data_IF_789691066998
#
_entry.id   IF_789691066998
#
_cell.length_a   1.000
_cell.length_b   1.000
_cell.length_c   1.000
_cell.angle_alpha   90.00
_cell.angle_beta   90.00
_cell.angle_gamma   90.00
#
_symmetry.space_group_name_H-M   'P 1'
#
loop_
_entity.id
_entity.type
_entity.pdbx_description
1 polymer ?
#
# COMPACT_ATOMS: atom_id res chain seq x y z
N UNK A 1 2.27 16.87 19.18
CA UNK A 1 1.57 17.45 18.21
C UNK A 1 0.61 18.49 18.50
N UNK A 2 0.67 18.09 20.52
CA UNK A 2 -0.94 19.22 20.41
C UNK A 2 -1.33 20.19 20.46
N UNK A 3 0.19 21.15 20.33
CA UNK A 3 0.01 22.59 20.04
C UNK A 3 0.38 22.98 18.68
N UNK A 4 -0.26 22.06 17.60
CA UNK A 4 -0.96 21.82 16.66
C UNK A 4 -2.03 22.02 15.97
N UNK A 5 -2.98 22.38 14.98
CA UNK A 5 -4.61 21.90 14.73
C UNK A 5 -4.57 20.62 14.77
N UNK A 6 -5.66 19.89 14.89
CA UNK A 6 -6.00 18.88 15.20
C UNK A 6 -6.45 18.47 13.77
N UNK A 7 -5.62 17.17 13.16
CA UNK A 7 -6.21 16.65 11.90
C UNK A 7 -7.57 15.00 12.01
N UNK A 8 -8.51 14.88 11.67
CA UNK A 8 -9.26 13.67 12.04
C UNK A 8 -9.32 13.00 11.02
N UNK A 9 -9.81 12.02 10.71
CA UNK A 9 -10.35 11.00 9.58
C UNK A 9 -11.43 11.08 9.43
N UNK A 10 -11.95 11.68 8.54
CA UNK A 10 -13.48 11.26 8.64
C UNK A 10 -13.96 10.40 7.98
N UNK A 11 -13.43 9.49 6.78
CA UNK A 11 -13.15 7.79 6.10
C UNK A 11 -12.28 7.40 5.69
N UNK A 12 -12.61 5.75 5.59
CA UNK A 12 -11.91 4.90 5.22
C UNK A 12 -12.27 4.22 3.67
N UNK A 13 -11.71 4.00 2.86
CA UNK A 13 -12.04 2.75 1.90
C UNK A 13 -10.84 2.58 1.42
N UNK A 14 -11.11 0.81 1.05
CA UNK A 14 -10.19 -0.34 0.45
C UNK A 14 -10.71 -1.07 -0.80
N UNK A 15 -10.07 -0.69 -1.63
CA UNK A 15 -10.38 -2.19 -2.80
C UNK A 15 -9.97 -3.52 -1.62
N UNK A 16 -10.37 -4.59 -2.54
CA UNK A 16 -10.41 -5.65 -2.26
C UNK A 16 -8.63 -5.84 -2.85
N UNK A 17 -7.71 -6.73 -2.25
CA UNK A 17 -6.42 -7.32 -2.57
C UNK A 17 -6.75 -8.20 -3.17
N UNK A 18 -5.77 -8.03 -4.51
CA UNK A 18 -6.12 -9.17 -5.78
C UNK A 18 -4.62 -10.08 -5.68
N UNK A 19 -4.50 -10.97 -5.79
CA UNK A 19 -3.35 -11.48 -5.97
C UNK A 19 -2.82 -11.00 -7.33
N UNK A 20 -0.95 -11.31 -7.24
CA UNK A 20 0.12 -10.80 -8.81
C UNK A 20 -1.09 -11.98 -9.78
N UNK A 21 -1.42 -11.18 -10.92
CA UNK A 21 -2.51 -11.90 -12.28
C UNK A 21 -3.30 -12.29 -11.83
N UNK A 22 -4.19 -11.89 -10.53
CA UNK A 22 -5.63 -12.04 -10.07
C UNK A 22 -6.48 -11.40 -10.44
N UNK A 23 -7.59 -11.45 -9.52
CA UNK A 23 -8.76 -10.62 -9.75
C UNK A 23 -8.64 -9.31 -10.26
N UNK A 24 -7.33 -8.64 -9.70
CA UNK A 24 -7.38 -6.94 -10.23
C UNK A 24 -6.60 -7.04 -11.07
N UNK A 25 -6.19 -7.75 -11.59
CA UNK A 25 -5.16 -7.43 -12.73
C UNK A 25 -5.22 -7.16 -14.04
N UNK A 26 -6.51 -7.20 -14.09
CA UNK A 26 -6.88 -5.73 -15.74
C UNK A 26 -7.41 -4.50 -15.18
N UNK A 27 -6.92 -4.12 -14.39
CA UNK A 27 -6.83 -2.76 -13.90
C UNK A 27 -6.10 -2.09 -13.48
N UNK A 28 -5.34 -0.86 -13.70
CA UNK A 28 -4.20 -0.40 -13.91
C UNK A 28 -3.98 0.22 -11.91
N UNK A 29 -2.98 0.42 -11.75
CA UNK A 29 -3.02 1.29 -10.34
C UNK A 29 -4.39 2.28 -10.13
N UNK A 30 -4.04 3.20 -11.55
CA UNK A 30 -4.45 4.42 -11.69
C UNK A 30 -6.01 4.15 -11.02
N UNK A 31 -6.85 3.08 -12.03
CA UNK A 31 -8.05 2.73 -11.56
C UNK A 31 -8.43 2.22 -10.00
N UNK A 32 -7.19 1.37 -9.87
CA UNK A 32 -7.79 0.69 -8.07
C UNK A 32 -7.46 2.22 -7.32
N UNK A 33 -6.62 2.91 -7.59
CA UNK A 33 -6.89 4.17 -6.59
C UNK A 33 -7.75 5.08 -6.93
N UNK A 34 -8.46 5.55 -8.20
CA UNK A 34 -9.44 6.51 -8.45
C UNK A 34 -10.91 6.10 -7.80
N UNK A 35 -10.88 4.09 -7.48
CA UNK A 35 -12.06 3.64 -6.76
C UNK A 35 -12.07 3.65 -5.30
N UNK A 36 -10.80 3.64 -4.87
CA UNK A 36 -10.45 3.69 -3.39
C UNK A 36 -11.03 4.89 -2.78
N UNK A 37 -10.27 6.51 -3.82
CA UNK A 37 -10.50 7.75 -3.52
C UNK A 37 -12.22 8.02 -3.62
N UNK A 38 -12.66 7.85 -4.55
CA UNK A 38 -14.18 7.89 -5.07
C UNK A 38 -15.10 7.24 -3.74
N UNK A 39 -14.85 6.09 -3.74
CA UNK A 39 -15.43 5.62 -1.83
C UNK A 39 -15.06 6.21 -0.59
N UNK A 40 -13.91 6.60 -0.64
CA UNK A 40 -13.95 7.32 0.51
C UNK A 40 -14.39 8.73 0.92
N UNK A 41 -14.68 9.42 -0.64
CA UNK A 41 -15.04 10.62 -0.41
C UNK A 41 -16.80 10.55 -0.24
N UNK A 42 -17.10 9.45 -1.11
CA UNK A 42 -18.77 9.22 -1.00
C UNK A 42 -19.14 8.47 0.55
N UNK A 43 -18.47 8.01 0.79
CA UNK A 43 -18.31 7.53 2.71
C UNK A 43 -18.40 8.30 3.67
N UNK A 44 -17.33 9.73 3.28
CA UNK A 44 -17.56 11.27 4.32
C UNK A 44 -18.55 12.03 4.14
N UNK A 45 -19.29 11.46 3.34
CA UNK A 45 -20.51 12.53 2.99
C UNK A 45 -20.30 13.73 2.34
N UNK A 46 -19.18 14.15 1.84
CA UNK A 46 -18.79 15.32 1.22
C UNK A 46 -18.96 15.58 0.15
N UNK A 47 -18.85 16.31 -1.11
CA UNK A 47 -18.76 16.38 -2.25
C UNK A 47 -17.36 16.10 -2.65
N UNK A 48 -16.78 15.75 -4.04
CA UNK A 48 -15.37 15.60 -4.51
C UNK A 48 -15.21 16.88 -4.77
N UNK A 49 -16.28 18.15 -5.17
CA UNK A 49 -15.37 19.68 -5.05
C UNK A 49 -15.05 20.34 -3.72
N UNK A 50 -15.25 19.41 -2.73
CA UNK A 50 -14.89 19.95 -1.38
C UNK A 50 -13.52 19.38 -0.89
N UNK A 51 -12.74 18.56 -1.66
CA UNK A 51 -11.41 17.97 -1.51
C UNK A 51 -10.16 18.69 -2.60
N UNK A 52 -9.41 19.35 -1.65
CA UNK A 52 -8.48 20.65 -1.84
C UNK A 52 -7.27 19.82 -2.44
N UNK A 53 -6.66 18.72 -1.79
CA UNK A 53 -5.30 18.19 -2.55
C UNK A 53 -5.57 16.72 -1.97
N UNK A 54 -4.73 15.90 -2.59
CA UNK A 54 -4.20 14.80 -2.90
C UNK A 54 -3.24 14.16 -2.24
N UNK A 55 -2.63 13.30 -1.79
CA UNK A 55 -1.55 12.85 -1.95
C UNK A 55 -1.66 11.28 -1.89
N UNK A 56 -1.01 10.28 -3.35
CA UNK A 56 -1.48 9.44 -3.29
C UNK A 56 0.33 8.72 -3.09
N UNK A 57 0.30 7.23 -2.66
CA UNK A 57 1.41 6.34 -2.86
C UNK A 57 1.38 5.82 -3.68
N UNK A 58 2.50 5.51 -4.24
CA UNK A 58 2.63 4.38 -5.84
C UNK A 58 4.27 4.28 -5.83
N UNK A 59 4.67 3.20 -5.67
CA UNK A 59 6.25 3.26 -5.96
C UNK A 59 6.47 2.41 -7.61
N UNK A 60 5.60 1.61 -8.26
CA UNK A 60 5.92 0.99 -9.74
C UNK A 60 5.38 1.79 -10.61
N UNK A 61 5.84 3.31 -10.74
CA UNK A 61 4.85 3.87 -11.38
C UNK A 61 5.23 4.45 -12.89
N UNK A 62 6.13 3.07 -13.46
CA UNK A 62 6.37 2.89 -14.76
C UNK A 62 5.53 2.68 -15.81
N UNK A 63 5.17 3.20 -16.90
CA UNK A 63 4.00 3.08 -17.86
C UNK A 63 2.35 3.36 -17.13
N UNK A 64 2.47 4.05 -15.94
CA UNK A 64 1.38 4.89 -15.72
C UNK A 64 1.22 6.06 -16.43
N UNK A 65 1.85 6.90 -17.11
CA UNK A 65 2.02 7.73 -17.23
C UNK A 65 2.36 8.85 -16.47
N UNK A 66 1.67 10.40 -16.25
CA UNK A 66 2.28 11.79 -16.11
C UNK A 66 1.07 11.57 -14.77
N UNK A 67 2.10 11.14 -13.17
CA UNK A 67 1.29 11.93 -12.29
C UNK A 67 0.90 10.72 -11.69
N UNK A 68 0.56 9.74 -11.14
CA UNK A 68 -0.53 8.81 -10.52
C UNK A 68 -1.51 9.68 -9.81
N UNK A 69 -1.25 9.94 -9.00
CA UNK A 69 -2.09 10.98 -8.42
C UNK A 69 -2.85 11.54 -8.83
N UNK A 70 -2.29 12.46 -9.78
CA UNK A 70 -3.84 13.37 -10.49
C UNK A 70 -4.48 12.59 -11.72
N UNK A 71 -4.42 11.44 -12.17
CA UNK A 71 -4.97 10.35 -12.70
C UNK A 71 -6.17 9.83 -12.00
N UNK A 72 -5.72 9.41 -10.37
CA UNK A 72 -6.30 9.09 -9.55
C UNK A 72 -7.04 9.81 -9.13
N UNK A 73 -6.99 11.27 -8.94
CA UNK A 73 -7.96 12.40 -8.37
C UNK A 73 -9.03 12.62 -9.47
N UNK A 74 -8.75 12.97 -10.39
CA UNK A 74 -9.62 13.17 -11.78
C UNK A 74 -10.48 11.99 -11.86
N UNK A 75 -9.73 10.52 -12.16
CA UNK A 75 -10.98 9.06 -12.70
C UNK A 75 -12.06 8.69 -11.01
N UNK A 76 -11.47 9.72 -10.14
CA UNK A 76 -12.06 9.70 -8.59
C UNK A 76 -13.47 10.67 -9.13
N UNK A 77 -13.18 11.42 -10.02
CA UNK A 77 -14.38 13.00 -9.77
C UNK A 77 -13.74 13.75 -9.04
N UNK A 78 -12.82 14.08 -8.78
CA UNK A 78 -12.83 15.16 -8.20
C UNK A 78 -12.37 16.37 -9.35
N UNK A 79 -12.38 17.81 -8.89
CA UNK A 79 -12.46 19.20 -9.71
C UNK A 79 -10.90 19.03 -9.94
N UNK A 80 -10.83 19.52 -11.60
CA UNK A 80 -9.46 19.97 -12.49
C UNK A 80 -8.75 20.79 -11.24
N UNK A 81 -9.35 21.72 -10.55
CA UNK A 81 -8.54 22.30 -9.30
C UNK A 81 -7.63 22.03 -8.28
N UNK A 82 -8.19 20.45 -8.03
CA UNK A 82 -7.17 19.06 -7.05
C UNK A 82 -6.05 19.50 -6.87
N UNK A 83 -5.46 19.89 -6.04
CA UNK A 83 -3.67 19.60 -6.14
C UNK A 83 -3.73 18.35 -5.64
N UNK A 84 -2.19 17.76 -6.68
CA UNK A 84 -2.24 15.85 -6.75
C UNK A 84 -0.76 15.69 -6.76
N UNK A 85 -0.25 15.08 -5.80
CA UNK A 85 1.11 14.88 -5.41
C UNK A 85 1.42 12.88 -5.72
N UNK A 86 1.88 12.63 -6.40
CA UNK A 86 2.27 11.39 -5.88
C UNK A 86 3.73 10.97 -5.25
N UNK A 87 3.79 10.21 -4.14
CA UNK A 87 4.89 10.21 -3.52
C UNK A 87 5.16 8.48 -2.97
N UNK A 88 6.24 8.79 -2.84
CA UNK A 88 6.98 7.10 -3.40
C UNK A 88 8.40 7.26 -1.71
N UNK A 89 7.66 6.21 -1.29
CA UNK A 89 8.74 5.97 -0.10
C UNK A 89 8.92 4.59 -0.23
N UNK A 90 8.80 3.70 -1.00
CA UNK A 90 8.49 2.52 -1.43
C UNK A 90 7.21 2.05 -0.20
N UNK A 91 6.80 0.77 0.50
CA UNK A 91 6.24 0.15 0.93
C UNK A 91 5.24 1.01 1.96
N UNK A 92 6.26 2.16 2.55
CA UNK A 92 5.81 3.26 3.48
C UNK A 92 5.14 4.20 2.40
N UNK A 93 5.19 4.28 1.50
CA UNK A 93 4.14 5.50 0.34
C UNK A 93 3.27 6.08 1.24
N UNK A 94 2.35 5.28 1.34
CA UNK A 94 0.95 5.57 1.48
C UNK A 94 0.58 6.19 3.06
N UNK A 95 1.64 5.84 3.96
CA UNK A 95 1.72 6.26 5.28
C UNK A 95 2.36 7.65 5.03
N UNK A 96 3.31 8.09 4.18
CA UNK A 96 4.21 9.00 4.06
C UNK A 96 3.21 9.73 2.96
N UNK A 97 1.98 9.68 2.59
CA UNK A 97 1.48 10.58 1.75
C UNK A 97 0.13 10.84 3.20
N UNK A 98 -0.36 10.38 3.73
CA UNK A 98 -1.39 10.83 5.26
C UNK A 98 -0.33 11.50 5.67
N UNK A 99 0.95 11.40 6.20
CA UNK A 99 1.69 12.03 7.22
C UNK A 99 1.77 13.17 5.85
N UNK A 100 2.05 13.81 5.01
CA UNK A 100 1.91 14.70 4.21
C UNK A 100 0.83 15.74 3.85
N UNK A 101 0.03 14.69 4.04
CA UNK A 101 -1.59 15.49 3.91
C UNK A 101 -2.43 15.78 5.38
N UNK A 102 -1.47 15.45 6.53
CA UNK A 102 -2.02 15.77 7.72
C UNK A 102 -0.96 17.06 7.94
N UNK A 103 0.14 17.42 7.69
CA UNK A 103 1.03 18.31 7.70
C UNK A 103 -0.03 19.72 6.86
N UNK A 104 -0.16 19.28 5.76
CA UNK A 104 -1.06 20.58 4.52
C UNK A 104 -1.97 21.06 5.13
N UNK A 105 -3.28 19.70 6.15
CA UNK A 105 -3.92 20.54 7.08
C UNK A 105 -3.48 21.59 8.22
N UNK A 106 -2.35 20.60 8.80
CA UNK A 106 -1.93 21.56 9.88
C UNK A 106 -1.17 22.93 10.18
N UNK A 107 -0.77 23.21 8.25
CA UNK A 107 0.12 24.06 8.06
C UNK A 107 -0.73 25.26 7.32
N UNK A 108 -2.22 25.09 7.75
CA UNK A 108 -3.12 25.65 7.16
C UNK A 108 -3.67 25.91 5.32
N UNK A 109 -2.82 25.54 4.88
CA UNK A 109 -3.09 25.00 3.29
C UNK A 109 -4.27 24.46 2.60
N UNK A 110 -4.93 23.88 3.23
CA UNK A 110 -5.99 22.57 3.18
C UNK A 110 -6.82 22.65 4.23
N UNK A 111 -8.34 22.51 4.00
CA UNK A 111 -8.87 21.92 5.10
C UNK A 111 -9.64 20.49 4.50
N UNK A 112 -9.30 20.17 3.67
CA UNK A 112 -9.80 18.51 3.54
C UNK A 112 -9.16 17.95 2.44
N UNK A 113 -8.21 16.98 2.66
CA UNK A 113 -7.29 16.31 2.11
C UNK A 113 -7.45 15.20 1.89
N UNK A 114 -7.31 14.26 0.64
CA UNK A 114 -6.88 12.51 0.71
C UNK A 114 -6.11 12.62 0.28
N UNK A 115 -5.26 11.09 1.56
CA UNK A 115 -4.57 10.58 1.03
C UNK A 115 -4.49 9.11 1.01
N UNK A 116 -4.10 8.80 -0.02
CA UNK A 116 -4.51 7.33 -0.21
C UNK A 116 -3.12 6.83 -1.21
N UNK A 117 -3.10 5.53 -1.00
CA UNK A 117 -1.99 4.89 -1.81
C UNK A 117 -2.42 3.61 -2.79
N UNK A 118 -1.73 3.56 -3.74
CA UNK A 118 -2.37 2.19 -4.81
C UNK A 118 -1.17 1.50 -5.81
N UNK A 119 -1.57 0.76 -5.70
CA UNK A 119 -0.36 -0.53 -6.45
C UNK A 119 -0.82 -1.45 -7.38
N UNK A 120 -0.17 -1.64 -8.68
CA UNK A 120 -0.68 -2.80 -9.43
C UNK A 120 0.53 -3.48 -10.20
N UNK A 121 0.86 -4.37 -9.14
CA UNK A 121 2.38 -4.87 -9.30
C UNK A 121 2.23 -5.95 -11.06
N UNK A 122 1.00 -6.44 -10.81
CA UNK A 122 0.38 -7.00 -12.10
C UNK A 122 1.02 -6.89 -13.27
N UNK A 123 0.46 -5.62 -12.91
CA UNK A 123 0.85 -4.15 -14.63
C UNK A 123 1.99 -3.64 -14.70
N UNK A 124 3.54 -4.18 -13.52
CA UNK A 124 4.06 -3.86 -13.65
C UNK A 124 5.17 -4.10 -15.28
N UNK A 125 5.81 -3.25 -16.13
CA UNK A 125 6.38 -2.81 -17.04
C UNK A 125 7.90 -3.73 -16.97
N UNK A 126 8.24 -4.43 -18.42
CA UNK A 126 9.90 -4.81 -18.00
C UNK A 126 10.49 -3.53 -18.58
N UNK A 127 11.86 -3.40 -18.48
CA UNK A 127 12.45 -2.30 -19.12
C UNK A 127 13.65 -3.21 -19.77
N UNK A 128 13.84 -1.69 -21.56
CA UNK A 128 14.66 -2.23 -22.04
C UNK A 128 15.70 -0.97 -22.07
N UNK A 129 16.61 -0.84 -21.14
CA UNK A 129 17.54 0.55 -20.59
C UNK A 129 17.92 1.16 -21.95
N UNK A 130 18.81 0.32 -22.99
CA UNK A 130 19.80 0.71 -23.91
C UNK A 130 19.04 1.57 -24.93
N UNK A 131 17.93 1.07 -25.44
CA UNK A 131 17.24 1.40 -26.40
C UNK A 131 17.24 2.83 -27.38
N UNK A 132 17.64 4.33 -26.25
CA UNK A 132 17.70 5.03 -27.09
C UNK A 132 19.33 5.24 -27.46
N UNK A 133 20.45 4.66 -26.81
CA UNK A 133 21.23 4.73 -27.59
C UNK A 133 21.98 3.88 -28.65
N UNK A 134 21.08 2.51 -28.60
CA UNK A 134 21.42 1.69 -29.17
C UNK A 134 22.65 0.42 -28.75
N UNK A 135 22.48 -0.76 -28.67
CA UNK A 135 23.33 -1.83 -28.70
C UNK A 135 23.89 -2.40 -29.98
N UNK A 136 25.44 -1.96 -30.02
CA UNK A 136 26.11 -2.40 -31.42
C UNK A 136 26.00 -3.80 -31.53
N UNK A 137 26.57 -4.41 -30.48
CA UNK A 137 27.07 -5.99 -30.23
C UNK A 137 26.50 -6.37 -29.22
N UNK A 138 26.45 -7.86 -28.89
CA UNK A 138 26.13 -8.28 -27.90
C UNK A 138 24.53 -8.88 -26.85
N UNK A 139 24.44 -9.65 -25.96
CA UNK A 139 22.98 -9.70 -25.63
C UNK A 139 22.70 -8.65 -24.90
N UNK A 140 21.13 -8.38 -24.67
CA UNK A 140 20.94 -7.41 -23.58
C UNK A 140 19.58 -8.22 -23.27
N UNK A 141 19.11 -7.48 -21.93
CA UNK A 141 18.34 -7.60 -20.77
C UNK A 141 17.06 -6.96 -20.36
N UNK A 142 16.19 -7.45 -21.03
CA UNK A 142 14.53 -7.51 -20.42
C UNK A 142 15.12 -6.94 -18.49
N UNK A 143 14.70 -5.93 -17.91
CA UNK A 143 14.86 -5.57 -16.71
C UNK A 143 13.60 -5.76 -16.22
N UNK A 144 13.01 -6.50 -15.07
CA UNK A 144 12.02 -6.61 -14.35
C UNK A 144 11.89 -5.57 -13.48
N UNK A 145 10.66 -4.81 -13.90
CA UNK A 145 10.52 -3.57 -12.94
C UNK A 145 9.87 -3.59 -11.87
N UNK A 146 9.42 -5.16 -11.04
CA UNK A 146 8.83 -4.93 -10.04
C UNK A 146 10.66 -5.55 -9.16
N UNK A 147 10.61 -6.06 -9.37
CA UNK A 147 12.66 -6.46 -9.20
C UNK A 147 13.25 -5.28 -8.86
N UNK A 148 13.44 -4.39 -9.78
CA UNK A 148 14.26 -3.41 -10.07
C UNK A 148 14.03 -2.29 -9.25
N UNK A 149 12.72 -2.15 -9.45
CA UNK A 149 12.54 -0.67 -8.29
C UNK A 149 11.66 -0.65 -7.21
N UNK A 150 11.30 -2.17 -6.80
CA UNK A 150 10.16 -2.45 -5.63
C UNK A 150 11.03 -3.22 -4.98
N UNK A 151 11.90 -4.15 -5.24
CA UNK A 151 12.34 -5.69 -4.67
C UNK A 151 13.73 -5.45 -4.42
N UNK A 152 14.72 -4.94 -4.78
CA UNK A 152 15.60 -4.75 -4.93
C UNK A 152 16.33 -3.58 -4.15
N UNK A 153 17.33 -4.03 -2.90
CA UNK A 153 18.05 -2.73 -2.47
C UNK A 153 18.95 -2.70 -3.33
N UNK A 154 18.93 -1.20 -3.09
CA UNK A 154 19.64 -0.20 -4.28
C UNK A 154 21.29 -0.19 -4.02
N UNK A 155 21.49 -0.48 -2.86
CA UNK A 155 23.20 -0.62 -2.15
C UNK A 155 23.35 -1.78 -2.43
N UNK A 156 22.98 -3.00 -1.97
CA UNK A 156 23.82 -4.42 -1.57
C UNK A 156 23.21 -5.48 -3.21
N UNK A 157 21.81 -4.85 -4.01
CA UNK A 157 21.51 -5.37 -4.75
C UNK A 157 20.93 -6.75 -4.76
N UNK A 158 20.53 -6.94 -3.57
CA UNK A 158 19.71 -8.18 -3.24
C UNK A 158 18.82 -8.08 -3.20
N UNK A 159 17.71 -8.96 -3.32
CA UNK A 159 16.53 -9.49 -3.05
C UNK A 159 15.90 -9.02 -1.86
N UNK A 160 15.03 -7.78 -1.57
CA UNK A 160 14.13 -8.11 0.18
C UNK A 160 14.44 -9.33 1.06
N UNK A 161 13.76 -10.61 -0.18
CA UNK A 161 14.10 -11.69 0.62
C UNK A 161 14.75 -12.18 1.26
N UNK A 162 15.91 -12.04 1.01
CA UNK A 162 17.66 -11.76 1.25
C UNK A 162 18.00 -11.17 3.07
N UNK A 163 17.18 -9.88 2.59
CA UNK A 163 17.19 -9.08 4.22
C UNK A 163 16.26 -9.85 4.57
N UNK A 164 15.17 -10.33 4.98
CA UNK A 164 13.65 -11.35 5.32
C UNK A 164 14.94 -12.22 6.31
N UNK A 165 16.14 -13.26 5.23
CA UNK A 165 16.95 -14.30 5.85
C UNK A 165 17.56 -13.50 7.21
N UNK A 166 18.00 -11.80 6.30
CA UNK A 166 19.09 -11.46 7.57
C UNK A 166 18.55 -11.41 8.80
N UNK A 167 17.34 -10.87 8.68
CA UNK A 167 16.56 -10.50 10.12
C UNK A 167 16.15 -11.87 10.95
N UNK A 168 16.34 -12.86 10.00
CA UNK A 168 15.70 -14.56 10.84
C UNK A 168 16.64 -14.43 11.58
N UNK A 169 17.80 -14.41 10.50
CA UNK A 169 19.41 -15.09 11.33
C UNK A 169 19.93 -13.58 12.52
N UNK A 170 19.35 -12.77 12.51
CA UNK A 170 20.18 -11.61 13.78
C UNK A 170 19.04 -11.84 15.04
N UNK A 171 18.49 -12.56 14.58
CA UNK A 171 16.87 -12.42 15.94
C UNK A 171 16.71 -13.46 16.63
N UNK A 172 17.52 -14.52 15.39
CA UNK A 172 16.98 -15.93 15.88
C UNK A 172 15.68 -16.73 15.59
N UNK A 173 15.02 -16.23 14.54
CA UNK A 173 14.11 -16.57 14.09
C UNK A 173 13.86 -17.88 13.48
N UNK A 174 13.54 -19.18 14.10
CA UNK A 174 13.92 -20.41 12.78
C UNK A 174 12.86 -20.20 11.91
N UNK A 175 12.79 -21.36 10.55
CA UNK A 175 11.91 -21.67 9.85
C UNK A 175 10.17 -21.63 10.65
N UNK A 176 9.95 -22.56 11.47
CA UNK A 176 9.41 -23.30 12.35
C UNK A 176 8.57 -22.09 12.93
N UNK A 177 9.12 -20.81 13.44
CA UNK A 177 8.47 -19.72 13.96
C UNK A 177 7.79 -18.92 12.83
N UNK A 178 8.40 -18.78 11.68
CA UNK A 178 7.98 -17.79 10.77
C UNK A 178 6.20 -18.37 10.07
N UNK A 179 7.01 -19.99 9.92
CA UNK A 179 5.17 -20.64 9.35
C UNK A 179 4.43 -20.96 10.16
N UNK A 180 5.24 -20.45 11.93
CA UNK A 180 3.43 -20.89 12.76
C UNK A 180 3.09 -19.47 12.81
N UNK A 181 4.06 -18.53 13.04
CA UNK A 181 3.49 -16.68 12.64
C UNK A 181 2.24 -16.84 11.10
N UNK A 182 2.86 -16.96 10.22
CA UNK A 182 1.90 -17.27 8.96
C UNK A 182 0.65 -18.12 9.29
N UNK A 183 0.98 -19.51 9.78
CA UNK A 183 -0.71 -19.83 9.88
C UNK A 183 -1.42 -19.01 10.86
N UNK A 184 -0.94 -18.80 12.05
CA UNK A 184 -1.59 -17.60 12.77
C UNK A 184 -2.50 -16.65 12.27
N UNK A 185 -1.68 -16.29 11.17
CA UNK A 185 -1.85 -14.84 10.44
C UNK A 185 -2.92 -15.26 9.44
N UNK A 186 -2.67 -16.30 8.55
CA UNK A 186 -4.61 -16.41 7.59
C UNK A 186 -5.05 -17.29 8.52
N UNK A 187 -5.59 -17.76 9.59
CA UNK A 187 -6.35 -18.05 10.24
C UNK A 187 -6.96 -17.32 10.83
N UNK A 188 -6.35 -16.10 11.20
CA UNK A 188 -6.80 -14.71 11.58
C UNK A 188 -8.06 -14.05 10.72
N UNK A 189 -7.20 -13.78 9.51
CA UNK A 189 -7.93 -12.77 7.93
C UNK A 189 -9.08 -13.96 7.46
N UNK A 190 -9.01 -15.11 7.50
CA UNK A 190 -9.83 -16.19 7.18
C UNK A 190 -11.40 -15.62 8.34
N UNK A 191 -10.76 -16.28 9.54
CA UNK A 191 -11.94 -15.67 10.55
C UNK A 191 -12.73 -14.82 10.72
N UNK A 192 -11.74 -13.32 10.05
CA UNK A 192 -12.41 -12.29 10.11
C UNK A 192 -13.24 -11.62 8.52
N UNK A 193 -12.39 -12.75 7.27
CA UNK A 193 -13.37 -12.45 6.56
C UNK A 193 -14.53 -13.54 6.49
N UNK A 194 -15.08 -14.10 7.11
CA UNK A 194 -16.26 -15.20 7.30
C UNK A 194 -17.04 -14.35 8.05
N UNK A 195 -16.51 -13.75 9.30
CA UNK A 195 -17.41 -12.93 10.42
C UNK A 195 -17.78 -11.58 9.83
N UNK A 196 -17.24 -11.02 8.09
CA UNK A 196 -17.25 -9.99 7.53
C UNK A 196 -16.91 -8.50 8.43
N UNK A 197 -15.75 -8.76 8.44
CA UNK A 197 -15.24 -7.49 9.52
C UNK A 197 -14.59 -6.65 8.42
N UNK A 198 -14.47 -7.28 7.47
CA UNK A 198 -13.88 -6.66 6.39
C UNK A 198 -15.12 -5.60 4.96
N UNK A 199 -16.27 -5.88 5.58
CA UNK A 199 -17.26 -5.47 4.78
C UNK A 199 -16.97 -3.83 4.89
N UNK A 200 -16.99 -3.41 6.18
CA UNK A 200 -16.82 -1.87 6.46
C UNK A 200 -15.79 -0.94 5.63
N UNK A 201 -14.80 -1.45 5.35
CA UNK A 201 -13.41 -1.12 5.28
C UNK A 201 -13.27 -1.36 3.12
N UNK A 202 -13.97 -2.71 2.69
CA UNK A 202 -13.91 -2.56 1.36
C UNK A 202 -14.91 -2.19 0.52
N UNK A 203 -14.35 -2.19 -0.43
CA UNK A 203 -15.45 -1.41 -1.39
C UNK A 203 -15.20 -2.56 -2.72
N UNK A 204 -16.36 -3.04 -3.16
CA UNK A 204 -16.29 -4.05 -4.33
C UNK A 204 -16.09 -3.06 -5.73
N UNK A 205 -14.92 -4.31 -6.26
CA UNK A 205 -14.81 -3.74 -7.43
C UNK A 205 -15.25 -4.60 -8.68
N UNK A 206 -15.88 -3.74 -9.76
CA UNK A 206 -16.36 -4.52 -10.96
C UNK A 206 -15.18 -4.64 -11.69
N UNK A 207 -14.78 -5.68 -12.45
CA UNK A 207 -13.95 -6.29 -13.24
C UNK A 207 -14.11 -6.37 -14.67
N UNK A 208 -13.70 -5.72 -15.43
CA UNK A 208 -14.57 -6.04 -16.93
C UNK A 208 -14.12 -7.61 -17.45
N UNK A 209 -14.71 -7.92 -17.99
CA UNK A 209 -14.91 -9.67 -18.55
C UNK A 209 -14.57 -9.55 -19.59
N UNK A 210 -14.49 -8.27 -20.51
CA UNK A 210 -14.05 -8.63 -22.40
C UNK A 210 -15.95 -8.04 -23.08
N UNK A 211 -15.49 -8.11 -24.36
CA UNK A 211 -16.65 -7.46 -24.88
C UNK A 211 -17.86 -8.51 -24.57
N UNK A 212 -19.12 -7.94 -24.48
CA UNK A 212 -20.37 -8.60 -24.06
C UNK A 212 -20.91 -9.46 -23.00
N UNK A 213 -19.91 -9.67 -21.97
CA UNK A 213 -20.01 -10.65 -20.61
C UNK A 213 -20.21 -9.32 -19.30
N UNK A 214 -21.06 -9.79 -18.75
CA UNK A 214 -21.80 -8.70 -17.84
C UNK A 214 -19.85 -8.85 -16.55
N UNK A 215 -19.58 -7.34 -15.79
CA UNK A 215 -18.17 -7.41 -15.23
C UNK A 215 -18.36 -8.54 -13.56
N UNK A 216 -17.45 -9.02 -13.24
CA UNK A 216 -17.51 -9.59 -12.43
C UNK A 216 -17.28 -8.74 -11.09
N UNK A 217 -17.83 -9.25 -10.03
CA UNK A 217 -17.62 -8.18 -8.95
C UNK A 217 -16.51 -9.09 -7.98
N UNK A 218 -15.69 -8.10 -7.74
CA UNK A 218 -14.36 -8.43 -6.86
C UNK A 218 -14.91 -7.97 -4.82
N UNK A 219 -14.95 -8.50 -3.70
CA UNK A 219 -15.99 -8.24 -2.86
C UNK A 219 -15.19 -8.26 -1.77
N UNK A 220 -13.76 -9.31 -2.10
CA UNK A 220 -13.05 -10.04 -0.88
C UNK A 220 -11.79 -9.82 -1.24
N UNK A 221 -10.93 -9.86 -0.08
CA UNK A 221 -9.03 -10.12 -0.44
C UNK A 221 -9.33 -11.79 -1.27
N UNK A 222 -8.48 -12.24 -1.92
CA UNK A 222 -7.63 -13.17 -2.60
C UNK A 222 -6.89 -14.11 -2.06
N UNK A 223 -6.35 -13.62 -1.08
CA UNK A 223 -5.22 -14.62 -0.60
C UNK A 223 -5.94 -15.84 0.15
N UNK A 224 -6.91 -15.10 1.41
CA UNK A 224 -7.10 -15.95 2.73
C UNK A 224 -7.64 -17.39 2.10
N UNK A 225 -8.27 -17.16 1.25
CA UNK A 225 -9.38 -18.55 0.91
C UNK A 225 -8.09 -19.17 -0.15
N UNK A 226 -7.05 -19.10 -0.14
CA UNK A 226 -6.10 -19.94 -0.92
C UNK A 226 -5.13 -20.79 0.01
N UNK A 227 -5.29 -20.48 1.35
CA UNK A 227 -4.32 -20.85 2.01
C UNK A 227 -4.78 -22.23 2.42
N UNK A 228 -3.03 -22.91 2.33
CA UNK A 228 -3.02 -24.11 2.68
C UNK A 228 -2.06 -24.76 3.88
N UNK A 229 -2.58 -24.92 4.99
CA UNK A 229 -1.51 -25.40 6.04
C UNK A 229 -0.39 -26.48 5.76
N UNK A 230 -0.69 -27.85 5.58
CA UNK A 230 0.08 -28.74 5.41
C UNK A 230 1.25 -28.59 4.18
N UNK A 231 0.45 -27.60 2.66
CA UNK A 231 1.61 -26.80 2.07
C UNK A 231 2.85 -25.80 3.09
N UNK A 232 2.67 -25.32 4.00
CA UNK A 232 2.98 -24.00 4.41
C UNK A 232 4.05 -24.24 5.12
N UNK A 233 4.27 -25.65 5.76
CA UNK A 233 5.21 -26.76 6.21
C UNK A 233 6.39 -27.24 5.59
N UNK A 234 5.96 -27.25 4.01
CA UNK A 234 6.73 -28.25 3.45
C UNK A 234 7.25 -27.74 2.26
N UNK A 235 6.84 -26.45 1.90
CA UNK A 235 7.67 -25.64 0.87
C UNK A 235 9.42 -25.28 1.33
N UNK A 236 9.72 -25.04 -0.27
CA UNK A 236 11.18 -24.84 0.15
C UNK A 236 11.50 -23.21 0.52
N UNK A 237 12.73 -22.87 1.23
CA UNK A 237 12.93 -21.50 0.98
C UNK A 237 13.28 -21.31 -0.31
N UNK A 238 13.53 -20.25 -0.85
CA UNK A 238 13.26 -19.30 -1.92
C UNK A 238 14.55 -18.62 -2.16
N UNK A 239 14.63 -18.13 -1.05
CA UNK A 239 15.99 -17.47 -1.42
C UNK A 239 17.34 -17.26 -0.98
N UNK A 240 17.61 -18.58 -0.28
CA UNK A 240 18.28 -19.42 0.39
C UNK A 240 18.29 -20.68 0.19
N UNK A 241 19.06 -21.85 -0.57
CA UNK A 241 18.26 -22.70 -1.01
C UNK A 241 18.83 -24.30 -0.14
N UNK A 242 19.69 -23.53 0.64
CA UNK A 242 20.56 -24.33 2.08
C UNK A 242 20.26 -22.99 3.40
N UNK A 243 19.57 -24.14 4.15
CA UNK A 243 19.35 -22.73 5.52
C UNK A 243 18.79 -21.81 5.56
N UNK A 244 17.83 -21.82 4.08
CA UNK A 244 16.66 -20.55 4.46
C UNK A 244 15.85 -20.80 5.28
N UNK A 245 15.07 -19.78 5.61
CA UNK A 245 14.16 -19.77 6.17
C UNK A 245 12.59 -19.02 6.04
N UNK A 246 12.68 -18.40 4.81
CA UNK A 246 11.29 -17.77 3.74
C UNK A 246 11.70 -18.43 2.71
N UNK A 247 10.22 -18.56 2.80
CA UNK A 247 9.41 -18.70 1.86
C UNK A 247 8.59 -18.19 1.17
N UNK A 248 7.64 -19.19 0.46
CA UNK A 248 6.75 -17.84 -0.78
C UNK A 248 5.03 -17.89 0.03
N UNK A 249 4.91 -18.72 1.00
CA UNK A 249 4.07 -18.63 1.73
C UNK A 249 4.18 -17.91 3.49
N UNK A 250 5.45 -17.63 3.50
CA UNK A 250 5.62 -17.08 5.25
C UNK A 250 6.13 -15.66 4.69
N UNK A 251 5.98 -15.44 3.16
CA UNK A 251 6.68 -13.81 2.83
C UNK A 251 5.19 -13.22 2.77
N UNK A 252 4.90 -11.46 2.50
CA UNK A 252 3.84 -11.46 1.75
C UNK A 252 4.12 -11.83 0.18
N UNK A 253 2.86 -11.96 -0.32
CA UNK A 253 2.79 -12.03 -2.03
C UNK A 253 2.73 -10.50 -2.37
N UNK A 254 3.07 -10.73 -3.86
CA UNK A 254 2.66 -9.39 -4.67
C UNK A 254 1.31 -9.45 -4.66
N UNK A 255 0.43 -8.44 -4.95
CA UNK A 255 -0.44 -8.00 -4.95
C UNK A 255 -0.79 -6.55 -5.80
N UNK A 256 -2.30 -6.58 -6.00
CA UNK A 256 -2.95 -5.27 -6.70
C UNK A 256 -3.77 -5.26 -5.70
N UNK A 257 -3.67 -3.65 -5.38
CA UNK A 257 -5.03 -2.91 -4.67
C UNK A 257 -4.96 -1.51 -4.41
N UNK A 258 -5.99 -0.30 -3.38
CA UNK A 258 -5.68 0.67 -3.21
C UNK A 258 -6.61 0.88 -2.07
N UNK A 259 -5.97 1.58 -1.63
CA UNK A 259 -6.81 2.22 0.11
C UNK A 259 -6.52 3.82 -0.11
N UNK A 260 -7.89 4.76 0.46
CA UNK A 260 -7.83 5.65 0.85
C UNK A 260 -8.58 6.74 2.04
N UNK A 261 -7.89 7.12 2.62
CA UNK A 261 -8.33 8.10 3.78
C UNK A 261 -9.05 9.52 3.24
N UNK A 262 -9.95 9.87 4.20
CA UNK A 262 -10.76 11.37 3.75
C UNK A 262 -9.72 11.89 4.78
N UNK A 263 -8.99 13.34 5.27
CA UNK A 263 -8.53 13.95 6.27
C UNK A 263 -9.15 15.33 6.18
N UNK A 264 -9.69 15.91 7.39
CA UNK A 264 -10.38 16.74 7.35
C UNK A 264 -9.98 18.15 8.78
N UNK A 265 -9.75 18.92 8.67
CA UNK A 265 -9.35 20.09 9.56
C UNK A 265 -10.53 20.30 10.62
N UNK A 266 -10.04 20.86 11.60
CA UNK A 266 -11.41 20.88 13.00
C UNK A 266 -12.58 21.74 12.20
N UNK A 267 -11.85 22.94 11.58
CA UNK A 267 -12.93 23.79 10.95
C UNK A 267 -14.14 23.00 9.76
N UNK A 268 -13.30 22.46 8.90
CA UNK A 268 -14.02 21.37 8.35
C UNK A 268 -14.82 20.65 8.71
N UNK A 269 -14.57 20.09 10.09
CA UNK A 269 -15.59 18.94 10.60
C UNK A 269 -16.68 19.97 11.25
N UNK A 270 -16.76 20.65 11.42
CA UNK A 270 -17.80 21.84 12.04
C UNK A 270 -18.69 22.21 10.67
N UNK A 271 -18.08 22.51 9.57
CA UNK A 271 -18.58 23.12 8.56
C UNK A 271 -19.36 22.44 8.21
N UNK A 272 -18.63 21.46 7.64
CA UNK A 272 -19.83 20.38 7.01
C UNK A 272 -19.99 19.05 7.94
N UNK A 273 -20.26 19.69 9.27
CA UNK A 273 -21.10 18.40 9.81
C UNK A 273 -20.46 17.36 10.33
N UNK A 274 -19.53 17.12 9.56
CA UNK A 274 -18.62 15.50 9.68
C UNK A 274 -18.74 14.72 10.76
N UNK A 275 -18.64 13.47 11.16
CA UNK A 275 -18.30 12.67 11.75
C UNK A 275 -16.94 11.75 11.74
N UNK A 276 -15.93 12.55 12.62
CA UNK A 276 -14.70 11.92 12.59
C UNK A 276 -14.97 10.39 13.02
N UNK A 277 -14.03 9.75 12.36
CA UNK A 277 -13.93 8.23 12.91
C UNK A 277 -12.48 7.84 13.93
N UNK A 278 -11.37 9.02 13.71
CA UNK A 278 -10.36 9.11 13.94
C UNK A 278 -9.26 10.23 14.26
N UNK A 279 -9.08 10.34 15.22
CA UNK A 279 -8.10 11.56 15.69
C UNK A 279 -6.28 10.96 15.05
N UNK A 280 -5.89 11.98 14.33
CA UNK A 280 -3.82 11.39 13.88
C UNK A 280 -3.86 12.11 15.34
N UNK A 281 -2.60 11.54 16.28
CA UNK A 281 -2.13 11.97 17.25
C UNK A 281 -0.87 12.40 16.98
N UNK A 282 -0.25 11.62 15.99
CA UNK A 282 1.17 11.72 15.86
C UNK A 282 1.52 10.74 14.49
N UNK A 283 3.24 11.16 14.26
CA UNK A 283 3.75 9.71 13.65
C UNK A 283 5.20 10.25 13.72
N UNK A 284 6.06 9.02 12.85
CA UNK A 284 7.46 9.24 13.01
C UNK A 284 7.83 8.17 11.86
N UNK A 285 9.34 9.47 11.24
CA UNK A 285 9.67 8.50 10.37
C UNK A 285 11.49 8.07 10.85
N UNK A 286 11.64 6.53 10.50
CA UNK A 286 13.12 6.63 10.45
C UNK A 286 13.27 6.26 9.77
N UNK A 287 14.80 6.17 9.37
CA UNK A 287 15.93 5.26 8.63
C UNK A 287 17.09 4.83 9.36
N UNK A 288 17.30 3.56 9.24
CA UNK A 288 18.59 3.16 9.45
C UNK A 288 19.27 1.66 8.62
N UNK A 289 20.00 1.17 8.65
CA UNK A 289 20.00 0.39 7.71
C UNK A 289 19.71 -1.14 7.66
N UNK A 290 19.12 -1.37 6.63
CA UNK A 290 18.43 -2.66 6.59
C UNK A 290 18.44 -3.58 7.46
N UNK A 291 19.81 -4.40 7.59
CA UNK A 291 20.35 -5.50 8.57
C UNK A 291 20.89 -5.16 9.66
N UNK A 292 20.67 -3.84 10.35
CA UNK A 292 20.67 -3.92 11.47
C UNK A 292 19.59 -3.12 12.47
N UNK A 293 18.72 -3.96 13.20
CA UNK A 293 18.12 -3.68 14.23
C UNK A 293 18.85 -3.27 15.43
N UNK A 294 18.22 -1.88 16.13
CA UNK A 294 18.82 -1.84 17.45
C UNK A 294 17.78 -1.84 18.24
N UNK A 295 18.33 -2.30 19.45
CA UNK A 295 17.41 -2.92 20.56
C UNK A 295 16.71 -1.46 21.31
N UNK A 296 15.91 -0.60 20.64
CA UNK A 296 15.15 0.42 21.02
C UNK A 296 14.18 0.54 22.25
N UNK A 297 13.91 1.61 23.04
CA UNK A 297 13.77 1.45 23.98
C UNK A 297 12.12 2.19 24.24
N UNK A 298 11.81 2.58 23.11
CA UNK A 298 10.10 2.49 22.68
C UNK A 298 10.03 2.16 21.30
N UNK A 299 8.82 1.48 21.23
CA UNK A 299 8.75 0.99 19.76
C UNK A 299 7.45 1.48 19.36
N UNK A 300 7.44 2.07 17.85
CA UNK A 300 6.23 2.31 17.14
C UNK A 300 6.24 1.58 15.89
N UNK A 301 4.68 0.95 15.74
CA UNK A 301 4.64 0.03 14.64
C UNK A 301 4.55 0.70 13.39
N UNK A 302 5.83 0.33 12.41
CA UNK A 302 5.68 1.29 11.36
C UNK A 302 5.61 0.35 10.19
N UNK A 303 5.08 0.59 9.19
CA UNK A 303 5.78 -0.15 7.73
C UNK A 303 7.12 0.22 7.35
N UNK A 304 7.47 -0.81 7.04
CA UNK A 304 8.81 -1.03 6.52
C UNK A 304 8.75 -0.41 4.84
N UNK A 305 10.16 0.41 4.57
CA UNK A 305 9.91 0.95 2.96
C UNK A 305 10.94 0.39 2.46
N UNK A 306 11.66 -1.15 2.94
CA UNK A 306 12.98 -1.83 1.91
C UNK A 306 14.23 -1.59 2.11
N UNK A 307 14.05 -0.39 2.28
CA UNK A 307 15.45 0.35 2.26
C UNK A 307 15.91 0.31 3.64
N UNK A 308 15.22 0.11 5.09
CA UNK A 308 15.95 -0.11 6.34
C UNK A 308 15.29 1.14 7.10
N UNK A 309 14.22 1.88 6.88
CA UNK A 309 13.43 2.74 7.20
C UNK A 309 12.31 1.99 7.25
N UNK A 310 11.09 2.83 8.50
CA UNK A 310 9.66 2.76 8.61
C UNK A 310 9.07 4.10 9.08
N UNK A 311 8.05 4.16 8.34
CA UNK A 311 6.78 4.90 8.64
C UNK A 311 5.70 4.58 9.73
N UNK A 312 5.08 5.31 10.67
CA UNK A 312 4.36 4.73 11.58
C UNK A 312 3.28 5.95 11.66
N UNK A 313 2.17 5.99 11.78
CA UNK A 313 1.02 6.59 12.62
C UNK A 313 0.43 5.93 13.72
N UNK A 314 0.25 7.36 14.78
CA UNK A 314 -0.54 6.90 15.99
C UNK A 314 -1.91 7.70 15.89
N UNK A 315 -3.12 6.55 15.90
CA UNK A 315 -4.27 6.86 15.72
C UNK A 315 -5.13 6.84 17.00
N UNK A 316 -5.75 8.07 17.57
CA UNK A 316 -7.17 6.82 18.46
C UNK A 316 -8.00 7.09 17.43
N UNK A 317 -9.06 5.62 18.67
CA UNK A 317 -10.33 5.77 17.75
C UNK A 317 -11.20 7.02 18.56
N UNK A 318 -12.04 6.82 18.01
CA UNK A 318 -13.39 7.97 18.37
C UNK A 318 -14.42 6.83 18.69
N UNK A 319 -14.81 6.01 18.14
CA UNK A 319 -16.06 5.15 18.56
C UNK A 319 -15.86 3.83 19.43
#
# INVERSE_FOLDING_TARGET
MSSLPPVYIVSAARTPTGMFLGSLSSLSAIQLGSHAIKSAVERAGIKPTDVEEVFVGNVLSANLGQNPARQCAIGAGLPESTIATTVNKVCASSIKAIIVGAQTIMTGNAEIVVAAGAESMSNTPHYLPNMRNGAKFGDQSLIDGLIKDGLTDAYKKEHMGLQGEECASDHGFTREDQDAYCIRSYQKAIAAQEAGYFKEEITPVEVPQGRGKPPVVVDADDEPKNFNESKTRTLRPVFKPKDGTVTAANASPLSDGAAALVLASEEAVKKHGLKPIAKILGWGDAEQNPSKQKKGKIGCAGICNGGGGASAIVVESLE
#
